data_IF_790991627858
#
_entry.id   IF_790991627858
#
_cell.length_a   1.000
_cell.length_b   1.000
_cell.length_c   1.000
_cell.angle_alpha   90.00
_cell.angle_beta   90.00
_cell.angle_gamma   90.00
#
_symmetry.space_group_name_H-M   'P 1'
#
loop_
_entity.id
_entity.type
_entity.pdbx_description
1 polymer ?
#
# COMPACT_ATOMS: atom_id res chain seq x y z
N UNK A 1 22.21 0.69 2.17
CA UNK A 1 22.24 2.30 2.26
C UNK A 1 21.24 2.72 2.96
N UNK A 2 21.49 3.79 3.80
CA UNK A 2 19.89 4.28 4.40
C UNK A 2 19.36 5.13 3.75
N UNK A 3 18.31 4.62 3.62
CA UNK A 3 16.80 5.38 2.94
C UNK A 3 16.85 6.71 2.31
N UNK A 4 17.41 7.26 0.92
CA UNK A 4 17.18 8.64 0.62
C UNK A 4 16.29 9.47 0.97
N UNK A 5 16.20 10.73 1.54
CA UNK A 5 14.65 11.41 1.17
C UNK A 5 14.14 11.37 0.06
N UNK A 6 14.72 11.42 -1.57
CA UNK A 6 14.33 11.28 -2.17
C UNK A 6 13.26 10.19 -2.35
N UNK A 7 14.16 9.27 -2.37
CA UNK A 7 13.04 7.73 -2.51
C UNK A 7 12.28 7.79 -1.30
N UNK A 8 12.54 8.17 -0.89
CA UNK A 8 10.96 8.21 0.69
C UNK A 8 9.93 8.91 0.12
N UNK A 9 9.93 10.12 -0.27
CA UNK A 9 9.47 11.32 -1.31
C UNK A 9 8.60 10.67 -2.11
N UNK A 10 9.38 10.24 -3.31
CA UNK A 10 8.81 9.28 -4.40
C UNK A 10 7.53 8.17 -3.44
N UNK A 11 8.34 7.48 -2.79
CA UNK A 11 7.24 6.19 -2.40
C UNK A 11 6.21 6.74 -1.57
N UNK A 12 6.24 7.29 -0.67
CA UNK A 12 4.92 8.65 -0.30
C UNK A 12 3.93 9.20 -1.35
N UNK A 13 4.75 9.84 -2.16
CA UNK A 13 3.47 10.09 -3.50
C UNK A 13 3.32 8.46 -4.14
N UNK A 14 3.72 7.71 -4.57
CA UNK A 14 3.20 6.60 -4.90
C UNK A 14 2.07 5.89 -4.37
N UNK A 15 2.62 6.04 -2.94
CA UNK A 15 1.82 5.50 -2.03
C UNK A 15 0.05 6.45 -1.96
N UNK A 16 0.35 7.50 -2.14
CA UNK A 16 -0.64 8.88 -1.74
C UNK A 16 -1.63 8.27 -3.51
N UNK A 17 -1.00 8.09 -4.54
CA UNK A 17 -1.81 8.02 -5.69
C UNK A 17 -2.10 6.53 -5.82
N UNK A 18 -2.20 5.48 -5.21
CA UNK A 18 -2.25 4.08 -5.04
C UNK A 18 -3.88 4.31 -4.52
N UNK A 19 -4.20 5.21 -3.18
CA UNK A 19 -4.74 5.89 -2.52
C UNK A 19 -6.11 6.84 -3.35
N UNK A 20 -5.52 6.74 -4.24
CA UNK A 20 -5.97 8.05 -5.17
C UNK A 20 -6.29 9.60 -4.77
N UNK A 21 -5.71 9.37 -3.37
CA UNK A 21 -5.92 10.80 -2.47
C UNK A 21 -5.34 11.69 -3.05
N UNK A 22 -5.68 13.40 -3.11
CA UNK A 22 -5.22 14.65 -3.42
C UNK A 22 -4.36 14.84 -2.51
N UNK A 23 -3.23 15.57 -2.68
CA UNK A 23 -2.36 16.10 -1.81
C UNK A 23 -3.08 17.09 -0.56
N UNK A 24 -4.51 17.68 -0.99
CA UNK A 24 -4.55 18.75 0.46
C UNK A 24 -5.71 18.07 0.87
N UNK A 25 -6.50 17.05 0.39
CA UNK A 25 -7.19 16.00 1.76
C UNK A 25 -6.11 15.16 2.31
N UNK A 26 -5.12 14.98 2.06
CA UNK A 26 -3.98 13.55 3.26
C UNK A 26 -3.37 14.92 3.74
N UNK A 27 -3.14 16.29 3.35
CA UNK A 27 -2.31 17.03 4.30
C UNK A 27 -3.30 17.88 5.64
N UNK A 28 -4.88 17.76 4.74
CA UNK A 28 -5.51 18.29 6.26
C UNK A 28 -5.92 17.03 7.13
N UNK A 29 -6.18 15.91 6.69
CA UNK A 29 -6.06 14.54 7.66
C UNK A 29 -5.09 14.43 8.45
N UNK A 30 -3.58 14.44 7.96
CA UNK A 30 -2.36 15.04 8.68
C UNK A 30 -1.72 15.89 9.67
N UNK A 31 -2.79 16.90 9.20
CA UNK A 31 -2.96 17.99 10.37
C UNK A 31 -1.12 18.83 9.95
N UNK A 32 -1.14 18.81 8.18
CA UNK A 32 0.26 19.57 8.05
C UNK A 32 -0.28 20.55 6.86
N UNK A 33 0.57 21.38 6.60
CA UNK A 33 -0.05 22.23 4.97
C UNK A 33 0.12 21.32 4.32
N UNK A 34 -0.51 21.69 2.67
CA UNK A 34 -0.37 21.19 1.67
C UNK A 34 1.35 21.47 1.02
N UNK A 35 1.76 22.56 1.06
CA UNK A 35 3.33 22.70 1.27
C UNK A 35 4.17 21.92 1.73
N UNK A 36 4.03 21.60 2.89
CA UNK A 36 4.66 20.64 3.70
C UNK A 36 4.89 19.47 3.16
N UNK A 37 3.72 18.94 2.79
CA UNK A 37 3.43 17.61 1.82
C UNK A 37 3.91 17.89 0.72
N UNK A 38 4.09 18.37 0.08
CA UNK A 38 4.56 18.32 -1.45
C UNK A 38 6.32 18.80 -1.08
N UNK A 39 6.82 19.40 0.08
CA UNK A 39 8.14 19.02 -0.09
C UNK A 39 8.85 17.57 0.79
N UNK A 40 7.61 17.11 1.44
CA UNK A 40 8.01 15.66 1.87
C UNK A 40 8.09 14.67 0.63
N UNK A 41 7.19 14.62 -0.20
CA UNK A 41 6.66 14.27 -1.53
C UNK A 41 7.83 14.31 -2.61
N UNK A 42 8.58 15.22 -2.49
CA UNK A 42 9.70 16.63 -3.20
C UNK A 42 10.63 15.95 -2.59
N UNK A 43 11.16 15.40 -2.05
CA UNK A 43 12.27 14.73 -1.28
C UNK A 43 13.48 16.05 -0.35
N UNK A 44 12.68 17.15 -0.89
CA UNK A 44 13.47 18.66 0.26
C UNK A 44 13.83 19.12 1.32
N UNK A 45 12.34 17.76 2.21
CA UNK A 45 12.37 17.59 3.28
C UNK A 45 12.05 16.71 3.91
N UNK A 46 12.37 15.99 4.92
CA UNK A 46 12.01 14.54 5.30
C UNK A 46 11.05 15.06 6.01
N UNK A 47 9.71 14.03 6.56
CA UNK A 47 8.87 13.76 7.58
C UNK A 47 9.69 13.52 8.62
N UNK A 48 8.93 13.94 10.15
CA UNK A 48 9.32 13.49 11.35
C UNK A 48 8.43 12.10 11.55
N UNK A 49 8.79 11.26 12.58
CA UNK A 49 8.53 10.08 12.99
C UNK A 49 6.98 10.17 13.29
N UNK A 50 6.26 11.02 13.73
CA UNK A 50 4.93 11.31 13.70
C UNK A 50 4.13 11.70 12.80
N UNK A 51 4.88 12.16 11.79
CA UNK A 51 4.32 12.81 10.47
C UNK A 51 4.04 11.38 9.53
N UNK A 52 5.87 10.66 9.43
CA UNK A 52 5.38 8.97 8.55
C UNK A 52 4.33 8.11 9.21
N UNK A 53 3.93 7.95 10.99
CA UNK A 53 2.82 7.23 11.00
C UNK A 53 1.98 7.65 10.61
N UNK A 54 1.38 9.12 10.71
CA UNK A 54 0.14 9.03 10.33
C UNK A 54 -0.36 8.81 8.60
N UNK A 55 0.67 9.76 8.06
CA UNK A 55 0.77 9.03 6.30
C UNK A 55 0.76 7.81 5.95
N UNK A 56 1.48 6.27 6.50
CA UNK A 56 0.96 5.28 6.47
C UNK A 56 -0.15 5.09 6.58
N UNK A 57 -1.18 5.35 8.15
CA UNK A 57 -2.81 5.09 8.21
C UNK A 57 -3.05 5.70 7.15
N UNK A 58 -2.93 7.12 6.77
CA UNK A 58 -3.76 7.82 5.82
C UNK A 58 -3.62 6.82 4.22
N UNK A 59 -2.35 6.30 3.64
CA UNK A 59 -2.31 5.59 2.77
C UNK A 59 -2.25 4.02 3.05
N UNK A 60 -3.15 3.52 4.42
CA UNK A 60 -3.37 2.44 4.10
C UNK A 60 -1.85 0.99 4.16
N UNK A 61 -0.98 1.63 4.35
CA UNK A 61 0.38 0.91 4.27
C UNK A 61 1.51 0.49 6.00
N UNK A 62 1.77 -0.22 5.76
CA UNK A 62 3.04 -0.76 6.37
C UNK A 62 3.95 0.55 6.57
N UNK A 63 4.06 0.95 7.54
CA UNK A 63 5.57 1.64 8.14
C UNK A 63 7.00 1.56 7.55
N UNK A 64 6.99 0.19 7.65
CA UNK A 64 8.14 -0.88 7.30
C UNK A 64 8.45 -1.17 5.75
N UNK A 65 6.68 -1.19 5.10
CA UNK A 65 7.02 -0.97 3.84
C UNK A 65 7.35 0.32 3.30
N UNK A 66 7.01 1.34 3.81
CA UNK A 66 7.51 2.69 3.20
C UNK A 66 9.16 2.76 3.82
N UNK A 67 9.81 2.17 4.57
CA UNK A 67 11.00 2.64 5.21
C UNK A 67 12.11 1.00 4.35
N UNK A 68 11.09 0.24 4.04
CA UNK A 68 12.44 -1.05 3.62
C UNK A 68 13.20 -0.59 2.68
N UNK A 69 14.71 -1.22 3.05
CA UNK A 69 15.54 -0.82 1.95
C UNK A 69 15.61 -1.06 0.24
N UNK A 70 14.75 -2.43 0.40
CA UNK A 70 14.19 -2.76 -0.73
C UNK A 70 12.89 -3.10 -1.18
N UNK A 71 12.09 -1.78 -1.46
CA UNK A 71 11.24 -1.62 -2.12
C UNK A 71 10.89 -2.75 -3.69
N UNK A 72 10.45 -3.61 -3.02
CA UNK A 72 10.62 -4.54 -4.37
C UNK A 72 8.90 -4.39 -4.79
N UNK A 73 8.70 -3.46 -5.88
CA UNK A 73 7.48 -3.14 -6.51
C UNK A 73 6.52 -4.22 -6.98
N UNK A 74 7.51 -5.36 -7.26
CA UNK A 74 7.13 -6.70 -8.14
C UNK A 74 6.64 -7.93 -7.23
N UNK A 75 7.26 -7.97 -6.14
CA UNK A 75 6.75 -8.26 -4.92
C UNK A 75 5.21 -8.07 -4.89
N UNK A 76 4.12 -7.29 -5.10
CA UNK A 76 3.17 -6.93 -4.49
C UNK A 76 2.08 -7.97 -5.02
N UNK A 77 1.55 -8.57 -3.90
CA UNK A 77 0.61 -9.01 -3.76
C UNK A 77 -0.54 -9.72 -5.34
N UNK A 78 -0.37 -10.40 -5.90
CA UNK A 78 -1.19 -10.62 -7.10
C UNK A 78 -2.56 -10.34 -6.79
N UNK A 79 -2.92 -10.38 -5.73
CA UNK A 79 -4.69 -9.25 -5.20
C UNK A 79 -4.57 -8.07 -5.95
N UNK A 80 -3.34 -7.03 -5.53
CA UNK A 80 -3.25 -5.83 -5.81
C UNK A 80 -3.02 -5.39 -7.40
N UNK A 81 -2.28 -6.43 -8.14
CA UNK A 81 -2.18 -6.66 -9.19
C UNK A 81 -3.34 -6.50 -10.08
N UNK A 82 -4.58 -7.70 -9.97
CA UNK A 82 -5.59 -8.08 -10.30
C UNK A 82 -6.38 -6.91 -10.54
N UNK A 83 -6.44 -6.32 -9.20
CA UNK A 83 -7.46 -5.29 -8.96
C UNK A 83 -7.48 -4.10 -9.78
N UNK A 84 -6.24 -3.67 -10.26
CA UNK A 84 -5.12 -2.71 -10.74
C UNK A 84 -5.64 -2.54 -11.98
N UNK A 85 -5.85 -4.07 -12.87
CA UNK A 85 -6.07 -4.40 -14.07
C UNK A 85 -7.42 -3.88 -14.42
N UNK A 86 -8.23 -4.09 -13.17
CA UNK A 86 -9.99 -3.88 -13.78
C UNK A 86 -9.69 -2.20 -13.77
N UNK A 87 -10.04 -1.66 -15.29
CA UNK A 87 -10.22 -0.50 -15.47
C UNK A 87 -11.06 0.80 -15.10
N UNK A 88 -12.29 -0.48 -14.54
CA UNK A 88 -13.69 0.16 -13.83
C UNK A 88 -12.99 0.58 -12.16
N UNK A 89 -12.21 -0.08 -11.94
CA UNK A 89 -11.69 0.29 -10.43
C UNK A 89 -10.78 1.41 -10.44
N UNK A 90 -10.24 1.89 -11.63
CA UNK A 90 -9.30 3.24 -11.27
C UNK A 90 -9.54 4.13 -11.18
N UNK A 91 -10.78 4.37 -11.12
CA UNK A 91 -11.91 5.91 -10.97
C UNK A 91 -12.27 5.89 -9.43
N UNK A 92 -12.38 5.18 -9.12
CA UNK A 92 -13.48 5.30 -7.71
C UNK A 92 -12.32 4.87 -6.44
N UNK A 93 -12.31 6.12 -5.79
CA UNK A 93 -11.99 6.43 -4.41
C UNK A 93 -12.00 5.46 -3.29
N UNK A 94 -13.06 5.07 -3.16
CA UNK A 94 -13.82 4.67 -2.28
C UNK A 94 -13.51 2.62 -2.72
N UNK A 95 -13.49 2.65 -4.12
CA UNK A 95 -13.14 1.46 -4.27
C UNK A 95 -11.21 1.09 -3.58
N UNK A 96 -10.72 1.84 -4.14
CA UNK A 96 -9.27 1.97 -4.37
C UNK A 96 -8.89 1.57 -2.58
N UNK A 97 -9.64 2.69 -1.82
CA UNK A 97 -9.27 2.47 -0.28
C UNK A 97 -9.29 1.43 0.16
N UNK A 98 -10.96 1.02 -0.19
CA UNK A 98 -11.27 -0.48 0.33
C UNK A 98 -10.07 -1.74 0.07
N UNK A 99 -9.59 -1.68 -1.67
CA UNK A 99 -8.58 -2.94 -2.10
C UNK A 99 -7.69 -2.70 -0.94
N UNK A 100 -7.20 -1.42 -0.61
CA UNK A 100 -5.49 -0.95 0.34
C UNK A 100 -5.57 -2.12 1.36
N UNK A 101 -7.28 -1.55 2.17
CA UNK A 101 -7.60 -2.12 3.27
C UNK A 101 -7.32 -3.42 3.49
N UNK A 102 -8.13 -4.01 2.38
CA UNK A 102 -8.05 -5.61 2.05
C UNK A 102 -6.63 -6.28 1.93
N UNK A 103 -5.99 -5.55 1.41
CA UNK A 103 -4.26 -6.07 0.94
C UNK A 103 -3.51 -6.28 2.12
N UNK A 104 -4.03 -4.45 3.42
CA UNK A 104 -3.29 -4.59 4.48
C UNK A 104 -3.91 -6.07 5.35
N UNK A 105 -4.96 -5.62 5.42
CA UNK A 105 -5.30 -7.43 6.33
C UNK A 105 -4.64 -8.56 6.10
N UNK A 106 -4.65 -8.91 4.47
CA UNK A 106 -4.17 -9.78 3.97
C UNK A 106 -2.81 -10.33 4.17
N UNK A 107 -1.87 -9.17 4.32
CA UNK A 107 -0.44 -9.04 4.65
C UNK A 107 -0.70 -9.37 6.65
N UNK A 108 -1.21 -8.55 7.09
CA UNK A 108 -1.08 -9.10 8.32
C UNK A 108 -1.48 -10.56 8.77
N UNK A 109 -2.42 -11.20 8.02
CA UNK A 109 -2.86 -12.17 8.08
C UNK A 109 -1.52 -13.46 7.97
N UNK A 110 -1.15 -13.14 6.78
CA UNK A 110 -0.06 -14.15 6.41
C UNK A 110 1.40 -13.71 7.00
N UNK A 111 1.53 -12.45 7.88
CA UNK A 111 2.76 -12.28 8.99
C UNK A 111 1.88 -13.16 10.33
N UNK A 112 0.75 -13.38 10.55
CA UNK A 112 0.44 -13.98 11.53
C UNK A 112 0.82 -15.46 11.52
N UNK A 113 0.46 -15.86 10.54
CA UNK A 113 0.57 -17.20 9.56
C UNK A 113 2.22 -17.36 10.07
N UNK A 114 3.20 -16.82 9.08
CA UNK A 114 4.28 -17.50 9.40
C UNK A 114 5.15 -17.01 10.79
N UNK A 115 4.20 -16.14 11.63
CA UNK A 115 5.11 -16.39 12.99
C UNK A 115 4.27 -17.44 13.81
N UNK A 116 3.21 -18.25 13.37
CA UNK A 116 2.94 -19.47 14.30
C UNK A 116 3.47 -20.34 13.21
N UNK A 117 4.27 -20.74 12.63
CA UNK A 117 4.65 -21.56 11.69
C UNK A 117 3.96 -22.44 11.04
N UNK A 118 2.44 -21.99 10.67
CA UNK A 118 1.80 -22.67 9.91
C UNK A 118 2.05 -22.61 8.34
N UNK A 119 2.64 -24.03 7.89
CA UNK A 119 3.13 -24.04 6.82
C UNK A 119 2.09 -24.06 5.61
N UNK A 120 2.51 -22.85 4.79
CA UNK A 120 1.66 -22.41 3.60
C UNK A 120 1.48 -23.20 2.06
N UNK A 121 2.33 -24.62 2.40
CA UNK A 121 2.01 -25.42 1.54
C UNK A 121 0.55 -26.02 1.34
N UNK A 122 -0.56 -25.57 1.85
CA UNK A 122 -1.42 -25.77 2.15
C UNK A 122 -2.19 -25.05 1.26
N UNK A 123 -1.92 -24.88 -0.06
CA UNK A 123 -2.65 -24.55 -1.08
C UNK A 123 -4.04 -25.33 -0.99
N UNK A 124 -4.80 -24.52 -1.08
CA UNK A 124 -6.33 -25.07 -1.22
C UNK A 124 -6.39 -25.94 -2.74
N UNK A 125 -5.97 -27.01 -2.81
CA UNK A 125 -6.35 -27.89 -4.52
C UNK A 125 -7.56 -27.26 -4.59
N UNK A 126 -8.39 -26.08 -5.26
CA UNK A 126 -9.68 -25.46 -5.73
C UNK A 126 -9.39 -26.55 -6.82
N UNK A 127 -9.51 -27.84 -6.87
CA UNK A 127 -9.73 -28.33 -8.35
C UNK A 127 -11.21 -27.71 -8.54
N UNK A 128 -11.14 -26.91 -9.22
CA UNK A 128 -12.78 -26.63 -10.29
C UNK A 128 -13.29 -27.41 -10.72
N UNK A 129 -13.64 -28.92 -10.52
CA UNK A 129 -14.75 -29.40 -11.04
C UNK A 129 -16.18 -28.96 -12.13
N UNK A 130 -15.22 -27.95 -13.06
CA UNK A 130 -17.02 -27.66 -14.19
C UNK A 130 -17.05 -28.80 -14.66
N UNK A 131 -18.20 -28.81 -14.55
CA UNK A 131 -19.25 -29.95 -15.31
C UNK A 131 -18.86 -29.50 -16.85
N UNK A 132 -19.25 -30.74 -17.51
CA UNK A 132 -18.74 -30.39 -18.78
C UNK A 132 -20.08 -29.77 -19.16
N UNK A 133 -19.71 -28.20 -20.38
CA UNK A 133 -20.94 -27.84 -21.25
C UNK A 133 -21.42 -28.84 -22.11
N UNK A 134 -23.02 -28.94 -21.72
CA UNK A 134 -23.49 -29.66 -23.21
C UNK A 134 -24.17 -28.12 -23.92
#
# INVERSE_FOLDING_TARGET
MPLDKEELGRRLKKARESVGLKQEDVADQVGISRGALAQFEGGSKAPNSLHLVRLAEVYRRDLGELLAEQFDEAARDPITALFRADAQLAGDRKRAIAVAECVKLCREYTNLETLLGIDQDRVYDVTYNTPPMR
#
